data_IF_574893167443
#
_entry.id   IF_574893167443
#
_cell.length_a   1.000
_cell.length_b   1.000
_cell.length_c   1.000
_cell.angle_alpha   90.00
_cell.angle_beta   90.00
_cell.angle_gamma   90.00
#
_symmetry.space_group_name_H-M   'P 1'
#
loop_
_entity.id
_entity.type
_entity.pdbx_description
1 polymer ?
#
# COMPACT_ATOMS: atom_id res chain seq x y z
N UNK A 1 -25.60 11.27 72.04
CA UNK A 1 -25.88 12.10 70.69
C UNK A 1 -26.84 11.17 70.34
N UNK A 2 -28.29 12.01 69.77
CA UNK A 2 -29.50 11.24 69.25
C UNK A 2 -29.29 10.60 67.94
N UNK A 3 -29.90 9.57 68.07
CA UNK A 3 -29.28 9.07 66.48
C UNK A 3 -30.41 9.73 65.74
N UNK A 4 -29.59 10.57 64.76
CA UNK A 4 -30.76 11.52 64.23
C UNK A 4 -30.57 10.37 62.95
N UNK A 5 -31.84 10.59 62.96
CA UNK A 5 -32.44 8.71 61.94
C UNK A 5 -32.37 9.93 60.37
N UNK A 6 -31.56 9.43 59.61
CA UNK A 6 -31.24 10.41 58.19
C UNK A 6 -32.28 10.40 57.48
N UNK A 7 -33.39 9.02 58.05
CA UNK A 7 -34.24 8.10 56.78
C UNK A 7 -35.20 9.18 56.38
N UNK A 8 -34.95 10.51 56.44
CA UNK A 8 -35.75 11.17 56.01
C UNK A 8 -34.84 12.37 54.72
N UNK A 9 -33.76 12.30 54.52
CA UNK A 9 -32.91 13.12 53.66
C UNK A 9 -33.56 12.25 52.05
N UNK A 10 -33.94 13.03 51.38
CA UNK A 10 -34.20 13.41 50.00
C UNK A 10 -32.84 13.50 49.02
N UNK A 11 -33.04 12.89 48.02
CA UNK A 11 -31.66 13.40 47.03
C UNK A 11 -31.43 14.95 46.41
N UNK A 12 -31.90 16.13 47.23
CA UNK A 12 -32.03 17.79 46.63
C UNK A 12 -31.27 17.95 47.62
N UNK A 13 -30.70 18.03 49.00
CA UNK A 13 -30.11 18.52 49.77
C UNK A 13 -28.48 18.80 49.42
N UNK A 14 -28.61 20.30 49.14
CA UNK A 14 -27.19 20.91 49.15
C UNK A 14 -26.54 21.07 50.27
N UNK A 15 -25.29 20.15 51.09
CA UNK A 15 -24.84 20.32 52.16
C UNK A 15 -23.46 21.54 52.14
N UNK A 16 -23.68 22.36 52.64
CA UNK A 16 -22.37 23.40 52.69
C UNK A 16 -21.63 22.84 52.70
N UNK A 17 -20.16 23.10 51.62
CA UNK A 17 -18.92 22.73 51.90
C UNK A 17 -18.01 22.76 53.67
N UNK A 18 -18.50 23.66 54.17
CA UNK A 18 -18.23 23.82 55.75
C UNK A 18 -18.91 23.19 56.78
N UNK A 19 -19.40 21.48 56.41
CA UNK A 19 -20.16 20.91 57.37
C UNK A 19 -19.14 19.80 57.17
N UNK A 20 -18.24 19.66 57.82
CA UNK A 20 -17.52 18.19 57.74
C UNK A 20 -18.26 17.00 58.11
N UNK A 21 -18.83 16.05 57.21
CA UNK A 21 -19.75 14.48 57.65
C UNK A 21 -18.11 13.53 58.24
N UNK A 22 -18.64 13.09 59.52
CA UNK A 22 -17.99 12.30 60.03
C UNK A 22 -18.72 10.83 59.68
N UNK A 23 -18.14 9.77 59.08
CA UNK A 23 -18.50 8.97 58.81
C UNK A 23 -17.97 7.35 59.52
N UNK A 24 -18.82 6.86 60.66
CA UNK A 24 -18.30 5.51 61.46
C UNK A 24 -18.62 4.17 60.95
N UNK A 25 -17.47 3.56 60.48
CA UNK A 25 -17.93 2.36 60.14
C UNK A 25 -16.49 1.19 61.07
N UNK A 26 -16.98 0.57 61.40
CA UNK A 26 -16.24 -0.84 62.41
C UNK A 26 -15.86 -0.02 63.67
N UNK A 27 -16.98 1.15 64.21
CA UNK A 27 -16.46 2.23 65.10
C UNK A 27 -15.09 3.18 65.11
N UNK A 28 -14.52 3.09 64.16
CA UNK A 28 -13.95 4.59 63.37
C UNK A 28 -14.28 5.45 62.61
N UNK A 29 -14.61 7.01 63.32
CA UNK A 29 -15.16 7.95 62.56
C UNK A 29 -13.94 8.29 61.51
N UNK A 30 -14.29 8.37 59.99
CA UNK A 30 -13.48 9.03 59.14
C UNK A 30 -13.92 10.26 58.58
N UNK A 31 -13.36 11.51 58.43
CA UNK A 31 -14.11 12.79 58.38
C UNK A 31 -12.90 13.29 57.11
N UNK A 32 -14.17 13.64 56.01
CA UNK A 32 -13.61 13.78 54.36
C UNK A 32 -13.69 15.03 54.60
N UNK A 33 -12.77 16.04 53.17
CA UNK A 33 -12.35 16.90 53.06
C UNK A 33 -12.53 17.35 51.70
N UNK A 34 -13.64 18.07 50.76
CA UNK A 34 -13.68 17.81 49.45
C UNK A 34 -15.57 17.82 48.96
N UNK A 35 -15.42 17.97 47.35
CA UNK A 35 -17.28 18.25 46.87
C UNK A 35 -17.88 17.01 47.13
N UNK A 36 -18.61 16.52 48.35
CA UNK A 36 -18.79 15.23 48.02
C UNK A 36 -19.36 14.72 46.92
N UNK A 37 -19.04 13.28 46.35
CA UNK A 37 -19.67 12.84 45.17
C UNK A 37 -21.67 12.84 45.40
N UNK A 38 -21.70 13.47 44.50
CA UNK A 38 -23.40 13.83 44.30
C UNK A 38 -24.08 12.47 43.63
N UNK A 39 -24.49 12.26 44.84
CA UNK A 39 -25.51 10.71 44.54
C UNK A 39 -26.55 11.39 44.66
N UNK A 40 -27.23 11.30 43.48
CA UNK A 40 -28.69 11.34 42.64
C UNK A 40 -29.98 9.89 43.32
N UNK A 41 -30.71 10.76 43.44
CA UNK A 41 -32.00 9.63 43.61
C UNK A 41 -32.04 8.12 42.72
N UNK A 42 -30.74 8.44 41.68
CA UNK A 42 -30.97 7.00 40.69
C UNK A 42 -29.38 6.39 41.50
N UNK A 43 -29.24 6.68 42.27
CA UNK A 43 -27.12 6.38 42.99
C UNK A 43 -26.43 6.72 41.89
N UNK A 44 -26.54 7.25 40.90
CA UNK A 44 -25.19 7.73 39.95
C UNK A 44 -24.52 8.33 41.03
N UNK A 45 -22.92 8.23 40.47
CA UNK A 45 -21.67 8.37 41.53
C UNK A 45 -20.93 9.64 40.87
N UNK A 46 -20.71 10.44 41.03
CA UNK A 46 -19.76 11.46 39.71
C UNK A 46 -18.96 12.37 40.83
N UNK A 47 -17.68 13.09 40.18
CA UNK A 47 -17.09 13.89 40.53
C UNK A 47 -16.85 15.11 40.04
N UNK A 48 -17.21 15.89 40.25
CA UNK A 48 -17.36 17.64 39.48
C UNK A 48 -18.49 18.25 39.32
N UNK A 49 -19.00 17.40 38.26
CA UNK A 49 -20.26 17.93 37.52
C UNK A 49 -21.69 17.23 37.81
N UNK A 50 -22.60 17.04 38.14
CA UNK A 50 -24.09 16.48 38.33
C UNK A 50 -24.00 15.93 37.46
N UNK A 51 -24.47 14.33 37.82
CA UNK A 51 -24.60 13.47 36.90
C UNK A 51 -25.71 13.37 36.21
N UNK A 52 -25.94 13.77 34.78
CA UNK A 52 -26.88 13.79 34.50
C UNK A 52 -28.23 12.67 34.05
N UNK A 53 -29.27 12.73 35.15
CA UNK A 53 -29.83 11.43 34.64
C UNK A 53 -30.71 11.65 33.81
N UNK A 54 -31.11 9.98 32.90
CA UNK A 54 -32.04 10.34 31.89
C UNK A 54 -32.01 8.81 31.26
N UNK A 55 -31.80 7.95 31.91
CA UNK A 55 -32.00 6.73 31.36
C UNK A 55 -30.88 5.45 32.15
N UNK A 56 -30.52 5.84 33.19
CA UNK A 56 -30.10 4.70 34.32
C UNK A 56 -28.46 4.65 34.51
N UNK A 57 -28.16 4.17 35.41
CA UNK A 57 -26.87 4.26 36.23
C UNK A 57 -25.46 4.37 35.69
N UNK A 58 -25.26 6.01 35.81
CA UNK A 58 -23.73 6.15 34.86
C UNK A 58 -22.72 7.11 36.00
N UNK A 59 -21.44 5.96 35.66
CA UNK A 59 -20.49 6.58 35.86
C UNK A 59 -19.57 7.67 35.55
N UNK A 60 -19.59 8.42 35.39
CA UNK A 60 -18.94 9.79 35.25
C UNK A 60 -17.30 10.67 36.06
N UNK A 61 -16.14 9.35 35.84
CA UNK A 61 -15.19 10.34 35.81
C UNK A 61 -14.53 11.18 35.58
N UNK A 62 -14.86 12.37 35.82
CA UNK A 62 -14.11 13.80 35.47
C UNK A 62 -12.60 13.76 36.46
N UNK A 63 -11.72 14.30 35.70
CA UNK A 63 -10.90 15.02 36.69
C UNK A 63 -10.86 16.65 36.00
N UNK A 64 -10.91 16.97 36.98
CA UNK A 64 -10.67 18.55 36.32
C UNK A 64 -9.45 19.00 36.20
N UNK A 65 -8.77 19.67 34.87
CA UNK A 65 -7.42 19.99 34.58
C UNK A 65 -6.91 18.99 34.08
N UNK A 66 -7.41 18.88 32.28
CA UNK A 66 -6.67 17.83 31.79
C UNK A 66 -7.89 16.26 31.22
N UNK A 67 -8.38 16.60 30.54
CA UNK A 67 -10.19 15.84 30.36
C UNK A 67 -9.88 14.59 29.83
N UNK A 68 -9.47 13.32 30.13
CA UNK A 68 -9.70 11.98 29.16
C UNK A 68 -11.05 12.06 30.14
N UNK A 69 -12.43 11.61 29.33
CA UNK A 69 -13.41 12.32 30.20
C UNK A 69 -14.02 10.35 29.61
N UNK A 70 -13.73 9.50 30.76
CA UNK A 70 -14.57 8.06 31.37
C UNK A 70 -15.93 8.19 31.28
N UNK A 71 -16.59 7.86 30.11
CA UNK A 71 -18.09 8.07 30.39
C UNK A 71 -18.73 6.55 29.95
N UNK A 72 -19.33 6.15 31.18
CA UNK A 72 -20.06 4.84 30.98
C UNK A 72 -21.59 5.20 31.11
N UNK A 73 -22.67 4.84 29.78
CA UNK A 73 -23.61 5.17 30.20
C UNK A 73 -24.54 3.83 29.97
N UNK A 74 -25.08 3.29 31.00
CA UNK A 74 -26.33 2.38 30.97
C UNK A 74 -27.33 2.38 30.78
N UNK A 75 -27.73 2.22 29.33
CA UNK A 75 -29.25 2.41 29.09
C UNK A 75 -29.77 1.35 29.86
N UNK A 76 -30.99 1.04 30.63
CA UNK A 76 -31.85 -0.48 30.53
C UNK A 76 -32.08 -0.58 29.10
N UNK A 77 -31.70 -0.72 28.17
CA UNK A 77 -31.86 -1.06 26.91
C UNK A 77 -30.86 -1.72 26.18
N UNK A 78 -30.95 -2.34 25.46
CA UNK A 78 -29.88 -2.87 24.57
C UNK A 78 -28.52 -1.71 23.81
N UNK A 79 -28.83 -0.73 24.00
CA UNK A 79 -27.68 0.40 23.51
C UNK A 79 -26.70 0.76 25.02
N UNK A 80 -26.24 -0.15 25.55
CA UNK A 80 -25.09 0.13 26.43
C UNK A 80 -24.07 0.88 25.44
N UNK A 81 -22.98 2.07 25.63
CA UNK A 81 -22.11 2.92 25.25
C UNK A 81 -20.87 3.46 26.35
N UNK A 82 -19.99 2.92 26.15
CA UNK A 82 -18.97 3.12 26.89
C UNK A 82 -17.71 4.35 25.78
N UNK A 83 -17.55 5.74 26.42
CA UNK A 83 -17.06 6.15 25.53
C UNK A 83 -15.86 6.77 26.43
N UNK A 84 -14.16 7.35 25.33
CA UNK A 84 -13.56 7.23 25.48
C UNK A 84 -13.20 8.79 25.44
N UNK A 85 -13.78 10.66 25.47
CA UNK A 85 -13.63 11.48 24.90
C UNK A 85 -12.69 12.01 25.02
N UNK A 86 -11.99 12.73 24.10
CA UNK A 86 -10.84 13.78 24.20
C UNK A 86 -11.20 15.12 23.23
N UNK A 87 -10.96 16.09 23.97
CA UNK A 87 -11.88 17.53 23.60
C UNK A 87 -12.76 17.54 23.34
N UNK A 88 -13.26 16.53 23.70
CA UNK A 88 -14.96 16.90 23.29
C UNK A 88 -15.93 16.27 24.56
N UNK A 89 -17.09 17.06 24.26
CA UNK A 89 -18.30 16.77 25.44
C UNK A 89 -19.34 16.48 24.77
N UNK A 90 -20.23 16.12 25.67
CA UNK A 90 -21.88 16.70 25.22
C UNK A 90 -22.47 18.01 25.53
N UNK A 91 -23.57 17.93 24.70
CA UNK A 91 -24.00 18.87 24.61
C UNK A 91 -24.98 18.89 25.94
N UNK A 92 -25.05 20.24 26.60
CA UNK A 92 -26.13 20.48 27.73
C UNK A 92 -27.44 19.94 27.13
N UNK A 93 -27.85 18.44 27.41
CA UNK A 93 -29.36 18.48 27.24
C UNK A 93 -29.35 17.82 25.96
N UNK A 94 -28.33 17.02 25.14
CA UNK A 94 -27.88 16.37 23.79
C UNK A 94 -28.26 15.36 24.09
N UNK A 95 -28.63 14.19 22.92
CA UNK A 95 -28.57 13.14 22.60
C UNK A 95 -27.40 12.42 21.91
N UNK A 96 -27.17 10.73 22.17
CA UNK A 96 -26.11 10.13 21.44
C UNK A 96 -25.90 10.43 19.73
N UNK A 97 -24.34 10.60 20.09
CA UNK A 97 -23.78 11.09 18.69
C UNK A 97 -23.39 12.37 18.17
N UNK A 98 -23.86 13.53 18.59
CA UNK A 98 -23.16 14.53 18.48
C UNK A 98 -22.72 15.19 19.91
N UNK A 99 -21.10 15.32 19.80
CA UNK A 99 -20.38 16.25 20.32
C UNK A 99 -19.90 17.31 19.92
N UNK A 100 -19.33 17.97 20.83
CA UNK A 100 -18.71 19.89 21.08
C UNK A 100 -18.06 19.94 21.56
N UNK A 101 -17.14 20.65 20.63
CA UNK A 101 -15.58 20.97 21.05
C UNK A 101 -15.15 21.67 22.67
N UNK A 102 -15.03 21.00 23.46
CA UNK A 102 -14.64 21.82 24.91
C UNK A 102 -13.63 22.96 24.71
N UNK A 103 -12.55 23.04 23.74
CA UNK A 103 -11.59 23.93 23.65
C UNK A 103 -11.17 24.50 21.86
N UNK A 104 -11.60 25.34 21.97
CA UNK A 104 -10.88 25.89 20.35
C UNK A 104 -9.65 25.51 19.95
N UNK A 105 -9.31 25.50 18.61
CA UNK A 105 -8.08 24.93 18.06
C UNK A 105 -7.74 23.83 18.19
N UNK A 106 -8.30 23.03 19.13
CA UNK A 106 -7.77 21.38 18.67
C UNK A 106 -8.85 21.04 18.62
N UNK A 107 -8.60 19.46 17.71
CA UNK A 107 -9.16 18.16 17.19
C UNK A 107 -9.80 17.88 18.43
N UNK A 108 -11.31 16.95 17.78
CA UNK A 108 -11.65 16.11 18.64
C UNK A 108 -11.14 14.60 18.30
N UNK A 109 -11.53 13.79 19.59
CA UNK A 109 -11.06 12.31 19.09
C UNK A 109 -11.88 11.32 20.36
N UNK A 110 -13.10 10.74 19.85
CA UNK A 110 -13.47 10.12 20.52
C UNK A 110 -13.11 8.15 20.27
N UNK A 111 -12.75 7.18 21.27
CA UNK A 111 -12.83 6.09 21.51
C UNK A 111 -14.38 5.91 21.68
N UNK A 112 -15.16 4.59 20.93
CA UNK A 112 -16.34 4.22 21.39
C UNK A 112 -16.18 2.55 21.63
N UNK A 113 -16.34 2.18 22.46
CA UNK A 113 -17.42 0.65 22.66
C UNK A 113 -18.96 0.68 22.98
N UNK A 114 -19.66 0.09 21.97
CA UNK A 114 -20.98 0.27 22.27
C UNK A 114 -21.40 -1.67 21.85
N UNK A 115 -22.23 -2.14 21.96
CA UNK A 115 -23.21 -3.19 21.48
C UNK A 115 -21.77 -3.95 20.75
N UNK A 116 -20.80 -4.10 21.78
CA UNK A 116 -19.89 -5.07 21.22
C UNK A 116 -18.98 -4.74 20.46
N UNK A 117 -18.95 -3.39 19.02
CA UNK A 117 -18.21 -3.07 18.82
C UNK A 117 -16.90 -2.12 19.12
N UNK A 118 -15.98 -1.94 18.52
CA UNK A 118 -14.91 -1.02 19.13
C UNK A 118 -14.92 0.00 18.12
N UNK A 119 -14.83 1.75 18.53
CA UNK A 119 -14.65 2.62 17.19
C UNK A 119 -14.01 3.51 17.53
N UNK A 120 -13.14 4.09 16.60
CA UNK A 120 -12.50 5.44 16.37
C UNK A 120 -12.64 6.26 16.12
N UNK A 121 -13.24 7.35 16.41
CA UNK A 121 -13.78 8.68 15.72
C UNK A 121 -12.76 10.03 15.80
N UNK A 122 -12.56 10.42 14.90
CA UNK A 122 -11.56 11.93 15.23
C UNK A 122 -12.74 13.14 14.64
N UNK A 123 -12.30 14.35 14.81
CA UNK A 123 -13.37 15.13 14.32
C UNK A 123 -12.03 16.65 14.04
N UNK A 124 -12.38 17.14 13.31
CA UNK A 124 -11.08 18.21 13.14
C UNK A 124 -10.85 19.25 13.55
N UNK A 125 -9.87 20.39 14.19
CA UNK A 125 -9.86 21.39 15.09
C UNK A 125 -11.38 21.99 14.58
N UNK A 126 -12.04 22.87 16.08
CA UNK A 126 -12.68 23.60 16.12
C UNK A 126 -12.90 24.55 17.00
N UNK A 127 -14.28 24.99 17.08
CA UNK A 127 -14.19 25.71 18.50
C UNK A 127 -14.81 25.64 19.42
N UNK A 128 -14.11 26.18 20.68
CA UNK A 128 -15.60 25.51 21.83
C UNK A 128 -16.72 26.26 22.46
N UNK A 129 -17.70 25.04 22.32
CA UNK A 129 -18.86 24.93 22.63
C UNK A 129 -19.58 24.94 21.04
N UNK A 130 -18.69 25.03 19.57
CA UNK A 130 -19.38 24.53 18.33
C UNK A 130 -19.39 22.97 18.53
N UNK A 131 -20.17 22.54 17.54
CA UNK A 131 -20.50 20.90 17.54
C UNK A 131 -19.31 20.26 16.33
N UNK A 132 -18.77 19.64 17.14
CA UNK A 132 -17.85 19.08 16.48
C UNK A 132 -18.52 17.49 15.54
N UNK A 133 -18.21 17.53 14.30
CA UNK A 133 -18.29 16.61 13.32
C UNK A 133 -17.24 15.98 13.24
N UNK A 134 -17.87 14.34 13.99
CA UNK A 134 -16.89 13.27 14.01
C UNK A 134 -17.30 12.21 12.64
N UNK A 135 -16.24 11.70 12.47
CA UNK A 135 -15.52 11.23 11.36
C UNK A 135 -14.86 9.71 11.74
N UNK A 136 -15.26 8.42 11.59
CA UNK A 136 -14.42 7.37 11.90
C UNK A 136 -13.89 7.29 11.09
N UNK A 137 -12.65 7.09 11.79
CA UNK A 137 -11.02 6.44 11.01
C UNK A 137 -11.02 5.12 11.06
N UNK A 138 -11.36 4.67 12.25
CA UNK A 138 -10.82 3.41 11.86
C UNK A 138 -12.24 2.14 13.00
N UNK A 139 -12.69 0.92 12.95
CA UNK A 139 -13.30 0.31 13.83
C UNK A 139 -12.97 -0.84 13.77
N UNK A 140 -13.40 -1.63 15.19
CA UNK A 140 -13.67 -3.33 15.13
C UNK A 140 -14.82 -3.10 15.27
N UNK A 141 -15.83 -4.40 14.46
CA UNK A 141 -16.96 -4.37 14.68
C UNK A 141 -17.33 -5.89 15.67
N UNK A 142 -18.64 -5.62 16.22
CA UNK A 142 -18.55 -6.71 16.94
C UNK A 142 -18.45 -8.16 16.43
N UNK A 143 -17.97 -8.64 15.37
CA UNK A 143 -17.71 -9.58 14.57
C UNK A 143 -16.50 -9.74 14.76
N UNK A 144 -15.57 -9.09 14.75
CA UNK A 144 -14.02 -8.97 14.59
C UNK A 144 -13.34 -8.49 13.54
N UNK A 145 -13.89 -7.04 12.90
CA UNK A 145 -13.26 -7.13 11.03
C UNK A 145 -12.98 -5.70 11.92
N UNK A 146 -11.74 -5.53 11.28
CA UNK A 146 -10.80 -3.77 11.08
C UNK A 146 -11.03 -3.26 9.81
N UNK A 147 -11.97 -2.09 10.45
CA UNK A 147 -12.15 -0.54 9.04
C UNK A 147 -10.75 0.05 9.33
N UNK A 148 -10.52 1.02 8.22
CA UNK A 148 -9.75 1.88 7.91
C UNK A 148 -10.01 3.06 7.15
N UNK A 149 -10.45 3.85 7.32
CA UNK A 149 -11.24 4.71 6.66
C UNK A 149 -12.64 4.67 6.26
N UNK A 150 -13.13 3.64 7.08
CA UNK A 150 -14.68 2.97 6.88
C UNK A 150 -15.79 2.75 8.01
N UNK A 151 -16.40 3.30 7.66
CA UNK A 151 -17.31 3.51 8.89
C UNK A 151 -18.20 1.99 8.68
N UNK A 152 -18.11 0.95 7.72
CA UNK A 152 -18.67 -0.44 7.46
C UNK A 152 -17.48 -1.08 7.03
N UNK A 153 -16.77 -1.79 8.16
CA UNK A 153 -15.58 -2.52 7.55
C UNK A 153 -15.86 -3.76 7.03
N UNK A 154 -17.37 -3.86 6.71
CA UNK A 154 -17.61 -5.18 6.34
C UNK A 154 -17.03 -6.47 6.53
N UNK A 155 -16.11 -6.75 7.17
CA UNK A 155 -15.10 -7.94 7.55
C UNK A 155 -14.21 -7.86 7.31
N UNK A 156 -13.27 -6.32 7.42
CA UNK A 156 -11.85 -6.54 7.03
C UNK A 156 -10.66 -6.46 8.21
N UNK A 157 -10.50 -7.22 8.78
CA UNK A 157 -9.13 -7.70 9.20
C UNK A 157 -8.63 -8.64 8.23
N UNK A 158 -6.98 -8.28 8.00
CA UNK A 158 -6.39 -9.90 7.09
C UNK A 158 -5.22 -10.06 7.82
N UNK A 159 -5.33 -10.84 8.91
CA UNK A 159 -4.02 -11.72 8.90
C UNK A 159 -4.89 -13.38 8.92
N UNK A 160 -5.08 -14.05 8.19
CA UNK A 160 -5.61 -14.98 7.86
C UNK A 160 -4.32 -16.32 8.65
N UNK A 161 -4.49 -16.77 9.92
CA UNK A 161 -3.65 -17.78 9.98
C UNK A 161 -4.72 -18.72 10.75
N UNK A 162 -4.17 -19.86 10.09
CA UNK A 162 -4.93 -21.43 10.84
C UNK A 162 -3.86 -22.35 10.66
N UNK A 163 -3.89 -23.82 10.84
CA UNK A 163 -3.34 -24.72 11.34
C UNK A 163 -3.32 -25.35 9.75
N UNK A 164 -4.03 -25.17 8.72
CA UNK A 164 -4.04 -26.07 7.30
C UNK A 164 -3.60 -24.59 6.35
N UNK A 165 -4.92 -23.78 6.09
CA UNK A 165 -4.60 -23.19 4.80
C UNK A 165 -5.66 -21.64 4.82
N UNK A 166 -4.62 -20.57 5.23
CA UNK A 166 -5.45 -19.12 5.24
C UNK A 166 -5.56 -18.14 3.82
N UNK A 167 -6.77 -18.49 4.39
CA UNK A 167 -6.89 -17.28 3.00
C UNK A 167 -7.16 -15.73 2.93
N UNK A 168 -6.93 -15.32 1.95
CA UNK A 168 -7.30 -13.57 2.10
C UNK A 168 -7.96 -13.88 0.74
N UNK A 169 -9.38 -13.49 0.83
CA UNK A 169 -10.55 -12.83 -0.22
C UNK A 169 -10.32 -11.20 -0.86
N UNK A 170 -9.96 -11.08 -1.93
CA UNK A 170 -10.77 -9.67 -2.08
C UNK A 170 -11.87 -10.39 -3.61
N UNK A 171 -13.01 -9.48 -3.13
CA UNK A 171 -14.45 -9.88 -3.67
C UNK A 171 -14.91 -8.28 -4.41
N UNK A 172 -15.30 -8.46 -5.35
CA UNK A 172 -16.29 -7.38 -5.96
C UNK A 172 -17.33 -7.83 -6.84
N UNK A 173 -18.67 -7.70 -6.02
CA UNK A 173 -20.11 -8.21 -5.93
C UNK A 173 -20.85 -7.03 -6.96
N UNK A 174 -19.97 -6.16 -7.61
CA UNK A 174 -20.91 -5.02 -8.32
C UNK A 174 -20.49 -5.45 -9.68
N UNK A 175 -19.29 -5.85 -10.49
CA UNK A 175 -18.79 -6.04 -11.43
C UNK A 175 -17.98 -6.91 -11.79
N UNK A 176 -17.03 -7.02 -12.58
CA UNK A 176 -15.71 -7.47 -12.66
C UNK A 176 -14.33 -7.01 -11.96
N UNK A 177 -13.39 -7.99 -11.02
CA UNK A 177 -12.46 -8.13 -10.89
C UNK A 177 -12.23 -7.86 -9.60
N UNK A 178 -10.88 -8.44 -9.25
CA UNK A 178 -10.72 -8.31 -7.49
C UNK A 178 -9.33 -7.97 -7.73
N UNK A 179 -8.59 -7.07 -7.27
CA UNK A 179 -6.88 -6.65 -7.46
C UNK A 179 -6.48 -6.24 -6.22
N UNK A 180 -4.98 -7.30 -6.33
CA UNK A 180 -3.83 -6.78 -5.39
C UNK A 180 -3.48 -5.76 -6.15
N UNK A 181 -3.01 -4.21 -5.46
CA UNK A 181 -2.03 -3.48 -6.51
C UNK A 181 -1.08 -3.10 -5.14
N UNK A 182 0.10 -3.32 -6.23
CA UNK A 182 1.49 -3.08 -5.36
C UNK A 182 2.36 -2.16 -6.10
N UNK A 183 2.20 -0.94 -5.54
CA UNK A 183 2.49 0.42 -6.11
C UNK A 183 3.55 0.87 -5.53
N UNK A 184 4.34 1.75 -5.95
CA UNK A 184 5.53 2.57 -5.68
C UNK A 184 5.06 4.13 -6.12
N UNK A 185 6.07 5.30 -5.88
CA UNK A 185 5.60 6.53 -6.30
C UNK A 185 5.87 6.46 -7.39
N UNK A 186 6.54 5.99 -8.48
CA UNK A 186 6.53 5.88 -9.70
C UNK A 186 6.46 4.26 -10.38
N UNK A 187 6.24 3.04 -9.93
CA UNK A 187 5.85 2.25 -10.70
C UNK A 187 4.57 1.27 -10.02
N UNK A 188 4.10 0.74 -10.74
CA UNK A 188 2.83 -0.03 -10.20
C UNK A 188 2.51 -1.35 -11.19
N UNK A 189 2.68 -2.08 -10.18
CA UNK A 189 2.13 -4.09 -10.70
C UNK A 189 0.95 -4.29 -10.51
N UNK A 190 -0.21 -5.27 -10.57
CA UNK A 190 -1.33 -5.48 -9.78
C UNK A 190 -1.37 -6.99 -10.34
N UNK A 191 -1.49 -8.04 -9.43
CA UNK A 191 -2.53 -9.25 -9.22
C UNK A 191 -4.02 -9.02 -9.72
N UNK A 192 -4.64 -9.22 -10.26
CA UNK A 192 -5.95 -8.98 -10.91
C UNK A 192 -6.87 -9.96 -11.27
N UNK A 193 -7.47 -10.22 -10.82
CA UNK A 193 -8.91 -11.42 -11.13
C UNK A 193 -9.82 -10.54 -11.92
N UNK A 194 -10.09 -11.33 -13.24
CA UNK A 194 -10.58 -10.56 -14.12
C UNK A 194 -11.01 -11.96 -14.99
N UNK A 195 -13.32 -11.66 -14.59
CA UNK A 195 -14.08 -12.60 -15.96
C UNK A 195 -13.43 -14.05 -15.27
N UNK A 196 -13.16 -14.72 -14.25
CA UNK A 196 -12.48 -15.58 -13.65
C UNK A 196 -11.09 -16.32 -14.21
N UNK A 197 -10.31 -15.35 -14.83
CA UNK A 197 -8.56 -15.37 -15.06
C UNK A 197 -7.94 -14.78 -13.85
N UNK A 198 -6.88 -15.07 -14.11
CA UNK A 198 -5.81 -14.59 -13.19
C UNK A 198 -4.69 -13.54 -13.69
N UNK A 199 -4.77 -12.41 -14.05
CA UNK A 199 -3.77 -11.66 -14.87
C UNK A 199 -2.43 -10.89 -14.28
N UNK A 200 -2.13 -10.98 -14.51
CA UNK A 200 -0.38 -10.18 -14.21
C UNK A 200 -0.52 -9.26 -14.60
N UNK A 201 -0.24 -7.87 -14.43
CA UNK A 201 -0.23 -6.35 -15.22
C UNK A 201 0.92 -6.05 -14.08
N UNK A 202 1.40 -5.20 -15.87
CA UNK A 202 3.12 -4.50 -15.31
C UNK A 202 2.64 -3.17 -15.99
N UNK A 203 3.75 -1.85 -15.47
CA UNK A 203 3.59 -0.49 -15.77
C UNK A 203 2.17 -0.36 -15.38
N UNK A 204 1.60 -0.55 -14.77
CA UNK A 204 0.26 0.21 -14.07
C UNK A 204 -0.93 -1.15 -14.40
N UNK A 205 -1.24 -1.16 -16.50
CA UNK A 205 -2.56 -1.74 -16.36
C UNK A 205 -2.03 -3.07 -16.89
N UNK A 206 -0.98 -3.34 -18.09
CA UNK A 206 -0.14 -3.46 -19.06
C UNK A 206 -0.42 -5.09 -18.79
N UNK A 207 -0.56 -5.51 -19.37
CA UNK A 207 -0.93 -7.23 -19.27
C UNK A 207 0.16 -7.79 -19.86
N UNK A 208 1.03 -8.83 -18.73
CA UNK A 208 1.71 -9.37 -19.11
C UNK A 208 1.74 -10.88 -19.33
N UNK A 209 0.91 -11.27 -19.07
CA UNK A 209 0.48 -12.46 -18.67
C UNK A 209 -0.85 -12.79 -17.80
N UNK A 210 -1.61 -14.02 -18.28
CA UNK A 210 -2.84 -14.57 -17.35
C UNK A 210 -2.60 -15.57 -17.75
N UNK A 211 -3.54 -16.33 -16.34
CA UNK A 211 -4.04 -18.00 -16.40
C UNK A 211 -5.53 -17.76 -16.56
N UNK A 212 -5.57 -18.21 -17.89
CA UNK A 212 -7.36 -17.74 -18.26
C UNK A 212 -8.34 -19.37 -17.76
N UNK A 213 -9.78 -18.88 -18.37
CA UNK A 213 -10.17 -19.65 -17.30
C UNK A 213 -10.27 -21.46 -17.86
N UNK A 214 -9.26 -21.63 -18.47
CA UNK A 214 -8.98 -22.97 -18.76
C UNK A 214 -7.87 -23.80 -18.04
N UNK A 215 -7.37 -22.78 -17.12
CA UNK A 215 -5.51 -23.04 -16.50
C UNK A 215 -4.84 -23.08 -17.72
N UNK A 216 -4.62 -22.14 -18.74
CA UNK A 216 -3.60 -21.90 -19.63
C UNK A 216 -2.95 -20.90 -19.28
N UNK A 217 -1.62 -21.19 -19.47
CA UNK A 217 -1.02 -19.78 -18.72
C UNK A 217 -0.35 -19.18 -20.01
N UNK A 218 -0.77 -17.59 -20.94
CA UNK A 218 -0.91 -17.04 -21.84
C UNK A 218 -0.50 -15.85 -21.65
N UNK A 219 0.55 -15.12 -22.87
CA UNK A 219 0.58 -13.29 -22.84
C UNK A 219 -0.14 -12.73 -23.31
N UNK A 220 -0.36 -11.84 -22.44
CA UNK A 220 -1.28 -10.88 -22.53
C UNK A 220 -1.39 -10.04 -23.89
N UNK A 221 -0.43 -10.61 -24.36
CA UNK A 221 -0.78 -10.20 -26.34
C UNK A 221 0.25 -11.31 -26.97
N UNK A 222 -0.21 -10.90 -28.22
CA UNK A 222 -0.08 -12.11 -29.14
C UNK A 222 1.34 -11.97 -29.85
N UNK A 223 2.22 -13.29 -29.73
CA UNK A 223 3.63 -12.95 -30.04
C UNK A 223 3.91 -11.54 -29.40
N UNK A 224 3.74 -10.90 -28.49
CA UNK A 224 4.78 -10.45 -27.43
C UNK A 224 5.56 -9.78 -26.64
N UNK A 225 5.88 -11.36 -26.23
CA UNK A 225 6.03 -11.91 -24.53
C UNK A 225 7.29 -12.69 -24.98
N UNK A 226 8.44 -12.92 -24.45
CA UNK A 226 9.39 -14.12 -24.32
C UNK A 226 9.10 -14.77 -23.02
N UNK A 227 9.78 -16.44 -23.54
CA UNK A 227 9.45 -17.29 -22.20
C UNK A 227 11.04 -17.33 -21.32
N UNK A 228 11.32 -16.17 -20.98
CA UNK A 228 13.13 -16.03 -20.41
C UNK A 228 14.12 -15.40 -21.22
N UNK A 229 14.95 -14.46 -20.91
CA UNK A 229 15.99 -14.04 -21.90
C UNK A 229 17.80 -14.75 -21.65
N UNK A 230 18.52 -14.02 -22.81
CA UNK A 230 19.44 -14.90 -22.61
C UNK A 230 21.00 -14.99 -21.46
N UNK A 231 20.30 -14.11 -20.64
CA UNK A 231 20.65 -13.60 -19.32
C UNK A 231 20.08 -14.39 -18.36
N UNK A 232 18.77 -14.70 -18.12
CA UNK A 232 17.29 -15.84 -17.68
C UNK A 232 17.02 -16.21 -18.07
N UNK A 233 17.56 -17.70 -18.80
CA UNK A 233 17.37 -18.78 -18.95
C UNK A 233 16.52 -19.78 -18.19
N UNK A 234 15.25 -20.66 -18.38
CA UNK A 234 15.25 -21.34 -17.53
C UNK A 234 15.94 -22.83 -17.85
N UNK A 235 16.03 -23.28 -16.87
CA UNK A 235 16.91 -24.51 -16.80
C UNK A 235 16.52 -25.96 -17.18
N UNK A 236 14.82 -26.32 -17.42
CA UNK A 236 14.47 -27.13 -18.10
C UNK A 236 12.85 -26.77 -18.26
N UNK A 237 12.27 -27.34 -19.48
CA UNK A 237 10.94 -27.29 -19.48
C UNK A 237 10.36 -28.82 -19.28
N UNK A 238 9.61 -29.19 -18.86
CA UNK A 238 8.64 -30.56 -18.36
C UNK A 238 7.34 -30.42 -19.37
N UNK A 239 7.84 -30.96 -20.22
CA UNK A 239 5.95 -31.24 -21.25
C UNK A 239 5.47 -32.39 -21.66
N UNK A 240 4.47 -33.00 -21.71
CA UNK A 240 3.99 -34.16 -22.27
C UNK A 240 4.10 -34.53 -23.52
N UNK A 241 4.19 -33.47 -24.14
CA UNK A 241 4.48 -33.41 -25.84
C UNK A 241 5.59 -32.32 -25.95
N UNK A 242 6.12 -32.27 -27.61
CA UNK A 242 6.73 -30.92 -27.90
C UNK A 242 5.97 -30.03 -27.91
N UNK A 243 7.20 -28.68 -27.99
CA UNK A 243 6.43 -27.56 -28.18
C UNK A 243 5.50 -27.61 -29.94
N UNK A 244 4.59 -26.32 -30.23
CA UNK A 244 3.74 -26.02 -31.37
C UNK A 244 4.52 -24.75 -32.19
N UNK A 245 4.73 -24.81 -32.74
CA UNK A 245 5.01 -23.64 -33.52
C UNK A 245 3.99 -22.96 -34.89
N UNK A 246 3.63 -21.82 -34.86
CA UNK A 246 2.34 -21.72 -36.14
C UNK A 246 3.26 -21.62 -37.75
N UNK A 247 3.31 -22.37 -38.24
CA UNK A 247 3.85 -22.81 -39.81
C UNK A 247 2.48 -22.31 -40.77
N UNK A 248 1.51 -21.93 -40.61
CA UNK A 248 0.50 -21.46 -41.46
C UNK A 248 1.21 -20.72 -42.93
N UNK A 249 0.73 -21.07 -43.62
CA UNK A 249 1.50 -20.91 -45.19
C UNK A 249 0.71 -19.19 -45.64
N UNK A 250 -0.33 -18.88 -45.11
CA UNK A 250 -1.21 -17.39 -44.97
C UNK A 250 -0.32 -16.22 -44.06
N UNK A 251 0.75 -16.98 -43.58
CA UNK A 251 1.86 -15.69 -42.72
C UNK A 251 2.90 -15.89 -43.50
N UNK A 252 3.80 -16.27 -44.18
CA UNK A 252 4.72 -16.82 -44.73
C UNK A 252 5.19 -16.34 -46.22
N UNK A 253 5.28 -16.34 -46.98
CA UNK A 253 6.58 -16.22 -48.05
C UNK A 253 7.35 -17.23 -48.25
N UNK A 254 7.00 -18.01 -49.24
CA UNK A 254 8.14 -18.94 -49.29
C UNK A 254 8.74 -18.11 -51.20
N UNK A 255 10.24 -18.21 -51.17
CA UNK A 255 11.42 -18.11 -51.63
C UNK A 255 11.11 -19.10 -53.12
N UNK A 256 10.11 -19.83 -53.52
CA UNK A 256 9.84 -20.39 -54.36
C UNK A 256 9.53 -22.25 -54.73
N UNK A 257 9.68 -22.99 -55.57
CA UNK A 257 9.64 -24.53 -55.57
C UNK A 257 11.05 -24.77 -55.97
N UNK A 258 11.95 -24.62 -55.01
CA UNK A 258 13.38 -25.17 -55.50
C UNK A 258 14.37 -23.97 -55.23
N UNK A 259 15.56 -23.66 -54.34
CA UNK A 259 16.31 -24.43 -53.36
C UNK A 259 17.54 -23.94 -52.78
N UNK A 260 17.10 -24.72 -51.76
CA UNK A 260 18.99 -24.38 -50.77
C UNK A 260 20.01 -24.03 -51.88
N UNK A 261 20.82 -22.46 -51.76
CA UNK A 261 21.78 -22.51 -52.96
C UNK A 261 22.74 -23.75 -52.20
N UNK A 262 23.90 -23.53 -53.43
CA UNK A 262 24.63 -24.51 -53.35
C UNK A 262 26.11 -23.94 -51.80
N UNK A 263 25.98 -23.03 -51.97
CA UNK A 263 26.36 -22.67 -50.20
C UNK A 263 25.78 -23.20 -49.09
N UNK A 264 23.99 -22.77 -49.32
CA UNK A 264 23.21 -23.28 -48.55
C UNK A 264 23.82 -24.67 -48.42
N UNK A 265 23.85 -25.86 -48.96
CA UNK A 265 24.13 -27.05 -49.08
C UNK A 265 25.61 -27.45 -48.88
N UNK A 266 26.71 -26.97 -49.11
CA UNK A 266 27.67 -26.95 -48.55
C UNK A 266 28.13 -26.75 -47.36
N UNK A 267 27.37 -25.46 -46.31
CA UNK A 267 27.21 -25.01 -45.24
C UNK A 267 26.49 -26.36 -44.23
N UNK A 268 24.95 -26.82 -44.82
CA UNK A 268 24.49 -27.84 -43.88
C UNK A 268 25.58 -29.29 -43.89
N UNK A 269 26.65 -29.16 -44.98
CA UNK A 269 27.21 -30.48 -44.90
C UNK A 269 28.69 -30.14 -44.25
N UNK A 270 28.94 -29.28 -43.84
CA UNK A 270 29.89 -29.06 -42.59
C UNK A 270 29.61 -29.01 -41.42
N UNK A 271 28.50 -28.91 -41.27
CA UNK A 271 27.73 -28.45 -39.63
C UNK A 271 28.31 -30.12 -39.27
N UNK A 272 29.29 -29.87 -37.48
CA UNK A 272 29.19 -31.26 -37.14
C UNK A 272 27.91 -31.26 -35.61
N UNK A 273 28.02 -32.75 -35.66
CA UNK A 273 26.91 -33.28 -34.56
C UNK A 273 28.07 -33.15 -33.54
N UNK A 274 27.97 -32.79 -32.74
CA UNK A 274 29.34 -33.14 -31.22
C UNK A 274 28.93 -33.54 -29.94
N UNK A 275 29.51 -34.37 -29.19
CA UNK A 275 29.28 -34.57 -28.07
C UNK A 275 29.68 -33.47 -27.34
N UNK A 276 29.14 -32.89 -26.09
CA UNK A 276 29.40 -32.35 -25.03
C UNK A 276 28.72 -32.38 -23.83
N UNK A 277 29.49 -31.68 -22.80
CA UNK A 277 29.17 -31.08 -21.51
C UNK A 277 29.27 -29.45 -21.31
N UNK A 278 28.55 -29.30 -20.17
CA UNK A 278 28.28 -28.19 -20.02
C UNK A 278 29.57 -27.99 -18.92
N UNK A 279 30.65 -26.40 -18.80
CA UNK A 279 31.12 -26.78 -18.30
C UNK A 279 30.61 -26.19 -16.56
N UNK A 280 29.65 -25.43 -16.59
CA UNK A 280 29.21 -25.52 -14.98
C UNK A 280 28.69 -27.01 -14.75
N UNK A 281 28.28 -27.53 -15.20
CA UNK A 281 28.10 -29.12 -14.74
C UNK A 281 29.11 -30.04 -14.61
N UNK A 282 30.29 -29.97 -15.37
CA UNK A 282 31.34 -30.40 -15.03
C UNK A 282 32.02 -29.93 -13.81
N UNK A 283 32.08 -28.59 -13.35
CA UNK A 283 32.64 -28.12 -12.20
C UNK A 283 31.56 -28.41 -11.09
N UNK A 284 30.43 -28.80 -11.21
CA UNK A 284 29.11 -29.14 -10.06
C UNK A 284 29.01 -30.49 -9.87
N UNK A 285 29.99 -31.21 -11.02
CA UNK A 285 29.44 -32.78 -10.82
C UNK A 285 30.82 -33.76 -10.89
N UNK A 286 31.64 -33.50 -11.60
CA UNK A 286 32.99 -33.92 -11.99
C UNK A 286 32.44 -34.73 -13.35
N UNK A 287 33.07 -36.07 -13.21
CA UNK A 287 32.45 -37.35 -14.29
C UNK A 287 31.00 -37.39 -14.64
N UNK A 288 30.42 -37.02 -13.19
CA UNK A 288 28.96 -37.50 -13.20
C UNK A 288 28.22 -36.16 -14.35
N UNK A 289 28.46 -35.61 -14.67
CA UNK A 289 28.34 -34.64 -15.75
C UNK A 289 27.50 -35.26 -16.94
N UNK A 290 26.46 -34.84 -17.40
CA UNK A 290 25.74 -36.19 -18.81
C UNK A 290 26.30 -35.55 -19.68
N UNK A 291 26.29 -36.32 -20.81
CA UNK A 291 27.27 -36.23 -22.13
C UNK A 291 25.55 -35.64 -23.21
N UNK A 292 25.26 -34.34 -23.34
CA UNK A 292 24.75 -33.98 -24.26
C UNK A 292 25.41 -34.40 -25.90
N UNK A 293 24.20 -33.78 -26.69
CA UNK A 293 24.65 -33.72 -28.00
C UNK A 293 24.18 -33.13 -28.99
N UNK A 294 24.83 -31.70 -29.23
CA UNK A 294 24.43 -30.61 -30.31
C UNK A 294 25.66 -29.92 -31.20
N UNK A 295 25.55 -29.00 -31.49
CA UNK A 295 26.23 -28.30 -32.47
C UNK A 295 26.76 -26.69 -31.55
N UNK A 296 27.87 -26.56 -31.82
CA UNK A 296 28.83 -24.73 -31.26
C UNK A 296 27.95 -23.89 -32.33
N UNK A 297 27.43 -23.19 -31.76
CA UNK A 297 26.77 -21.50 -32.86
C UNK A 297 27.83 -21.04 -33.21
N UNK A 298 29.80 -20.91 -32.77
CA UNK A 298 30.99 -20.36 -33.50
C UNK A 298 31.53 -21.22 -34.84
N UNK A 299 31.02 -22.65 -34.36
CA UNK A 299 31.45 -23.07 -35.88
C UNK A 299 30.50 -23.52 -36.92
N UNK A 300 29.09 -23.42 -36.57
CA UNK A 300 27.91 -23.30 -37.06
C UNK A 300 28.19 -21.94 -38.23
N UNK A 301 28.75 -20.77 -37.40
CA UNK A 301 28.81 -19.30 -37.90
C UNK A 301 29.71 -19.53 -39.14
N UNK A 302 30.55 -19.98 -38.58
CA UNK A 302 32.54 -19.86 -39.13
C UNK A 302 32.04 -20.93 -40.21
N UNK A 303 31.38 -22.21 -40.11
CA UNK A 303 31.17 -23.19 -41.41
C UNK A 303 30.55 -22.55 -42.50
N UNK A 304 29.57 -21.45 -42.49
CA UNK A 304 28.72 -20.62 -42.87
C UNK A 304 29.53 -19.41 -44.07
N UNK A 305 30.12 -18.75 -43.16
CA UNK A 305 31.21 -18.03 -43.93
C UNK A 305 32.20 -18.49 -44.78
N UNK A 306 32.63 -20.14 -44.17
CA UNK A 306 33.53 -20.64 -45.28
C UNK A 306 32.64 -21.12 -46.92
N UNK A 307 31.83 -21.58 -46.54
CA UNK A 307 30.98 -22.12 -47.44
C UNK A 307 30.47 -21.00 -48.22
N UNK A 308 30.41 -19.79 -48.23
CA UNK A 308 30.25 -18.55 -48.83
C UNK A 308 28.88 -17.86 -48.99
N UNK A 309 28.38 -18.17 -47.65
CA UNK A 309 27.38 -17.16 -46.99
C UNK A 309 27.65 -16.24 -46.38
N UNK A 310 27.49 -14.77 -46.90
CA UNK A 310 27.72 -13.55 -46.07
C UNK A 310 27.92 -13.36 -45.06
N UNK A 311 26.16 -13.51 -44.77
CA UNK A 311 25.96 -13.29 -43.20
C UNK A 311 24.58 -14.59 -43.04
N UNK A 312 25.67 -15.40 -41.84
CA UNK A 312 25.71 -16.55 -41.52
C UNK A 312 24.10 -16.21 -40.34
N UNK A 313 24.10 -14.83 -39.48
CA UNK A 313 23.20 -14.36 -38.99
C UNK A 313 22.12 -14.03 -39.13
N UNK A 314 21.80 -13.85 -41.04
CA UNK A 314 20.50 -13.66 -41.26
C UNK A 314 19.67 -14.68 -41.09
N UNK A 315 20.25 -16.15 -41.17
CA UNK A 315 20.08 -17.20 -40.60
C UNK A 315 19.06 -17.42 -39.33
N UNK A 316 17.94 -17.50 -38.72
CA UNK A 316 17.13 -17.52 -38.07
C UNK A 316 17.00 -18.55 -36.85
N UNK A 317 17.96 -19.66 -37.39
CA UNK A 317 18.97 -20.78 -36.39
C UNK A 317 19.61 -20.44 -35.42
N UNK A 318 20.34 -19.67 -36.44
CA UNK A 318 21.57 -18.84 -35.20
C UNK A 318 21.41 -17.61 -34.65
N UNK A 319 21.92 -17.32 -33.66
CA UNK A 319 21.48 -15.83 -32.57
C UNK A 319 22.36 -15.91 -31.75
N UNK A 320 22.63 -14.06 -31.63
CA UNK A 320 23.26 -13.89 -30.65
C UNK A 320 22.62 -12.94 -29.81
N UNK A 321 22.99 -13.02 -28.60
CA UNK A 321 22.69 -11.80 -27.85
C UNK A 321 23.46 -11.11 -26.77
N UNK A 322 23.53 -10.42 -26.38
CA UNK A 322 24.39 -9.34 -25.36
C UNK A 322 23.56 -10.22 -24.05
N UNK A 323 24.59 -10.47 -23.35
CA UNK A 323 24.04 -10.38 -21.71
C UNK A 323 24.08 -9.22 -21.29
N UNK A 324 22.89 -9.10 -20.06
CA UNK A 324 22.31 -7.77 -19.48
C UNK A 324 22.74 -8.37 -17.91
N UNK A 325 23.88 -7.34 -17.40
CA UNK A 325 23.81 -6.72 -15.76
C UNK A 325 23.17 -5.73 -15.52
N UNK A 326 22.90 -5.88 -14.25
CA UNK A 326 22.30 -5.08 -13.24
C UNK A 326 23.21 -3.45 -13.05
N UNK A 327 23.18 -2.67 -13.49
CA UNK A 327 24.28 -1.78 -12.72
C UNK A 327 23.24 -0.34 -12.20
N UNK A 328 23.68 0.10 -10.85
CA UNK A 328 23.19 1.24 -10.46
C UNK A 328 23.53 2.49 -11.13
N UNK A 329 22.81 3.07 -11.69
CA UNK A 329 23.04 4.38 -12.63
C UNK A 329 22.58 5.59 -11.50
N UNK A 330 23.35 6.74 -11.71
CA UNK A 330 22.91 7.76 -10.86
C UNK A 330 21.96 8.85 -12.28
N UNK A 331 20.81 8.48 -11.93
CA UNK A 331 20.18 9.22 -13.13
C UNK A 331 19.38 10.57 -12.74
N UNK A 332 19.54 11.64 -13.52
CA UNK A 332 19.36 13.07 -13.62
C UNK A 332 17.66 12.91 -13.04
N UNK A 333 16.52 12.73 -12.09
CA UNK A 333 14.87 12.85 -12.00
C UNK A 333 14.68 14.07 -11.66
N UNK A 334 14.03 14.89 -12.28
CA UNK A 334 13.15 15.98 -12.08
C UNK A 334 11.99 15.95 -10.84
N UNK A 335 12.21 16.34 -9.93
CA UNK A 335 11.45 15.69 -8.67
C UNK A 335 10.90 16.93 -8.00
N UNK A 336 9.75 17.05 -7.69
CA UNK A 336 9.57 18.27 -6.67
C UNK A 336 10.59 18.53 -5.66
N UNK A 337 10.84 19.95 -5.48
CA UNK A 337 11.98 20.55 -4.33
C UNK A 337 10.90 20.58 -3.15
N UNK A 338 12.31 19.91 -2.29
CA UNK A 338 11.76 20.01 -0.88
C UNK A 338 12.57 20.33 -0.37
N UNK A 339 12.18 21.14 0.80
CA UNK A 339 13.00 22.38 1.72
C UNK A 339 12.88 21.72 2.74
N UNK A 340 13.83 21.22 3.87
CA UNK A 340 14.06 21.43 5.40
C UNK A 340 13.30 22.03 6.17
N UNK A 341 12.25 21.81 6.92
CA UNK A 341 11.64 23.03 7.77
C UNK A 341 11.72 22.14 8.86
N UNK A 342 12.15 23.11 10.22
CA UNK A 342 12.02 22.60 11.68
C UNK A 342 10.36 22.69 11.60
N UNK A 343 10.13 21.41 12.26
CA UNK A 343 8.54 21.15 13.16
C UNK A 343 8.59 21.29 14.39
N UNK A 344 8.48 21.85 15.44
CA UNK A 344 8.53 21.38 16.46
C UNK A 344 7.44 20.52 16.66
N UNK A 345 7.89 19.26 17.45
CA UNK A 345 7.26 18.10 17.52
C UNK A 345 7.52 18.18 19.22
N UNK A 346 6.23 18.25 19.91
CA UNK A 346 6.29 18.52 20.95
C UNK A 346 5.51 16.94 21.68
N UNK A 347 7.40 16.49 22.53
CA UNK A 347 6.96 15.14 23.32
C UNK A 347 6.96 15.64 24.65
N UNK A 348 5.57 14.64 25.38
CA UNK A 348 5.82 15.35 26.62
C UNK A 348 6.64 14.23 27.55
N UNK A 349 7.38 14.22 28.01
CA UNK A 349 7.92 13.07 29.12
C UNK A 349 7.58 13.53 30.53
N UNK A 350 7.62 12.76 31.34
CA UNK A 350 7.10 12.24 32.61
C UNK A 350 8.23 12.21 33.43
N UNK A 351 9.27 13.13 34.65
CA UNK A 351 10.43 12.85 34.88
C UNK A 351 10.31 13.30 36.78
N UNK A 352 10.20 12.62 37.65
CA UNK A 352 10.15 12.86 39.14
C UNK A 352 8.26 13.38 39.26
N UNK A 353 7.17 12.52 38.44
CA UNK A 353 5.77 13.44 38.58
C UNK A 353 5.63 14.79 38.26
N UNK A 354 6.46 15.17 37.30
CA UNK A 354 6.04 16.76 36.41
C UNK A 354 6.14 16.36 34.92
N UNK A 355 4.64 16.56 34.13
CA UNK A 355 4.72 16.53 32.88
C UNK A 355 5.92 17.71 32.58
N UNK A 356 6.78 17.14 31.61
CA UNK A 356 7.51 18.44 30.99
C UNK A 356 7.41 18.88 29.86
N UNK A 357 6.70 19.36 28.85
CA UNK A 357 6.94 19.48 27.58
C UNK A 357 8.31 19.64 27.07
N UNK A 358 8.98 18.66 26.22
CA UNK A 358 10.16 18.58 25.97
C UNK A 358 9.48 18.89 24.12
N UNK A 359 9.64 19.99 23.93
CA UNK A 359 9.32 20.96 22.24
C UNK A 359 11.00 20.08 21.87
N UNK A 360 10.78 18.96 20.80
CA UNK A 360 11.98 19.07 20.69
C UNK A 360 11.73 19.11 18.87
N UNK A 361 12.27 19.66 18.12
CA UNK A 361 12.68 20.48 17.02
C UNK A 361 13.42 19.66 16.03
N UNK A 362 12.41 18.70 15.19
CA UNK A 362 12.62 17.91 14.49
C UNK A 362 12.29 18.24 13.03
N UNK A 363 13.40 18.04 12.22
CA UNK A 363 13.75 18.34 10.60
C UNK A 363 13.50 17.62 10.26
N UNK A 364 12.02 17.81 8.81
CA UNK A 364 11.02 17.38 8.37
C UNK A 364 10.78 18.23 6.60
N UNK A 365 10.81 17.64 5.97
CA UNK A 365 10.70 18.16 4.66
C UNK A 365 9.74 18.47 3.86
N UNK A 366 8.98 19.46 3.42
CA UNK A 366 7.53 20.10 2.66
C UNK A 366 8.24 20.11 1.52
N UNK A 367 7.21 20.32 0.44
CA UNK A 367 7.28 20.49 -0.74
C UNK A 367 7.19 22.08 -0.86
N UNK A 368 8.12 23.20 -1.96
CA UNK A 368 8.39 24.46 -2.23
C UNK A 368 7.42 24.45 -3.13
N UNK A 369 6.60 25.33 -2.97
CA UNK A 369 5.38 26.26 -4.41
C UNK A 369 5.73 27.38 -4.93
N UNK A 370 5.52 28.01 -5.80
CA UNK A 370 5.68 29.30 -6.22
C UNK A 370 4.58 30.02 -6.41
N UNK A 371 4.13 30.58 -5.94
CA UNK A 371 2.73 31.27 -5.89
C UNK A 371 2.30 32.41 -7.06
N UNK A 372 1.75 31.87 -7.89
CA UNK A 372 1.53 32.74 -9.38
C UNK A 372 -0.13 33.59 -9.06
N UNK A 373 0.12 35.37 -9.00
CA UNK A 373 -1.24 35.87 -8.44
C UNK A 373 -1.96 35.64 -9.76
N UNK A 374 -3.44 35.21 -9.48
CA UNK A 374 -4.26 35.04 -10.66
C UNK A 374 -5.06 36.26 -10.70
N UNK A 375 -5.08 36.61 -12.22
CA UNK A 375 -5.72 37.43 -12.95
C UNK A 375 -6.49 37.47 -13.75
N UNK A 376 -7.85 38.46 -13.97
CA UNK A 376 -8.66 38.23 -14.28
C UNK A 376 -8.27 38.61 -16.16
N UNK A 377 -9.05 38.70 -17.25
CA UNK A 377 -9.00 38.86 -18.70
C UNK A 377 -8.69 39.99 -18.89
N UNK A 378 -8.78 41.19 -18.37
CA UNK A 378 -7.92 42.55 -18.04
C UNK A 378 -6.89 42.98 -17.26
N UNK A 379 -6.56 41.69 -16.83
CA UNK A 379 -5.05 41.53 -15.81
C UNK A 379 -4.85 42.32 -14.81
N UNK A 380 -6.44 42.33 -14.01
CA UNK A 380 -6.70 42.80 -12.59
C UNK A 380 -6.33 41.53 -11.86
N UNK A 381 -6.25 41.61 -10.65
CA UNK A 381 -6.13 40.68 -9.65
C UNK A 381 -7.54 39.98 -9.11
N UNK A 382 -7.63 38.57 -9.64
CA UNK A 382 -8.79 38.30 -9.16
C UNK A 382 -8.62 38.02 -7.45
N UNK A 383 -9.45 38.72 -6.84
CA UNK A 383 -9.88 39.22 -5.43
C UNK A 383 -11.00 37.53 -4.70
N UNK A 384 -10.65 36.99 -3.83
CA UNK A 384 -11.10 36.37 -2.87
C UNK A 384 -11.34 36.44 -1.64
N UNK A 385 -12.95 36.53 -0.94
CA UNK A 385 -13.14 37.18 0.39
C UNK A 385 -13.20 35.43 1.28
N UNK A 386 -11.88 36.21 1.67
CA UNK A 386 -11.45 35.03 2.88
C UNK A 386 -11.47 35.07 4.28
N UNK A 387 -13.21 36.51 4.45
CA UNK A 387 -13.32 36.35 5.91
C UNK A 387 -13.79 38.02 6.02
N UNK A 388 -14.45 37.87 7.33
CA UNK A 388 -14.76 39.58 7.42
C UNK A 388 -14.14 40.55 8.64
N UNK A 389 -13.89 41.33 8.99
CA UNK A 389 -12.93 42.18 9.90
C UNK A 389 -13.93 42.09 11.53
N UNK A 390 -13.57 42.61 12.25
CA UNK A 390 -14.20 43.08 13.47
C UNK A 390 -15.73 43.91 12.53
N UNK A 391 -15.38 44.64 12.47
CA UNK A 391 -16.27 45.97 12.08
C UNK A 391 -17.82 45.28 10.59
N UNK A 392 -17.50 43.53 10.15
CA UNK A 392 -18.17 42.82 9.06
C UNK A 392 -17.88 43.83 7.89
N UNK A 393 -16.86 43.89 7.85
CA UNK A 393 -16.07 44.26 6.20
C UNK A 393 -15.56 43.43 5.31
N UNK A 394 -15.45 42.96 4.31
CA UNK A 394 -15.14 41.36 3.66
C UNK A 394 -13.34 41.85 3.63
N UNK A 395 -13.24 40.81 4.38
CA UNK A 395 -11.12 41.19 4.49
C UNK A 395 -10.78 39.90 2.55
N UNK A 396 -10.40 40.73 1.73
CA UNK A 396 -10.22 40.35 0.44
C UNK A 396 -8.77 40.02 0.45
N UNK A 397 -8.35 38.88 -0.20
CA UNK A 397 -7.16 38.23 -0.45
C UNK A 397 -6.95 37.62 -1.64
N UNK A 398 -6.23 38.20 -2.35
CA UNK A 398 -5.44 37.94 -3.84
C UNK A 398 -5.76 36.69 -4.47
N UNK A 399 -6.27 35.91 -5.17
CA UNK A 399 -6.21 34.71 -5.44
C UNK A 399 -5.19 34.48 -5.90
N UNK A 400 -3.98 32.57 -5.67
CA UNK A 400 -3.10 32.51 -6.05
C UNK A 400 -3.34 31.38 -6.47
N UNK A 401 -2.43 30.87 -7.67
CA UNK A 401 -2.45 29.48 -7.88
C UNK A 401 -0.59 29.08 -7.72
N UNK A 402 -0.57 27.61 -7.10
CA UNK A 402 0.36 27.41 -6.51
C UNK A 402 0.93 26.58 -7.61
N UNK A 403 2.14 26.64 -8.25
CA UNK A 403 2.96 25.71 -8.59
C UNK A 403 4.25 24.90 -8.09
N UNK A 404 4.09 23.58 -7.90
CA UNK A 404 5.33 22.91 -7.67
C UNK A 404 6.62 23.41 -8.37
N UNK A 405 7.01 23.61 -7.52
CA UNK A 405 9.02 24.07 -8.13
C UNK A 405 9.72 22.71 -8.07
N UNK A 406 10.30 22.43 -9.31
CA UNK A 406 11.02 21.21 -10.16
C UNK A 406 12.25 20.91 -9.65
N UNK A 407 13.13 20.22 -8.99
CA UNK A 407 14.81 20.53 -9.03
C UNK A 407 15.08 18.74 -10.14
N UNK A 408 16.23 18.99 -10.35
CA UNK A 408 16.40 17.80 -11.18
C UNK A 408 17.94 16.98 -9.75
N UNK A 409 17.67 15.98 -9.20
CA UNK A 409 18.52 15.19 -8.36
C UNK A 409 19.18 14.10 -9.18
N UNK A 410 20.54 13.71 -8.37
CA UNK A 410 20.59 12.50 -8.85
C UNK A 410 20.51 11.36 -8.00
N UNK A 411 19.72 10.33 -8.40
CA UNK A 411 19.18 9.26 -7.61
C UNK A 411 19.85 7.93 -8.13
N UNK A 412 20.69 6.92 -7.75
CA UNK A 412 20.41 5.12 -8.01
C UNK A 412 19.02 4.72 -8.41
N UNK A 413 19.49 4.42 -9.96
CA UNK A 413 18.54 3.67 -10.48
C UNK A 413 19.55 2.21 -11.29
N UNK A 414 18.50 1.41 -10.89
CA UNK A 414 19.29 0.28 -11.20
C UNK A 414 18.70 -0.04 -12.76
N UNK A 415 19.08 -0.34 -13.69
CA UNK A 415 19.47 -0.12 -14.82
C UNK A 415 20.00 -2.08 -15.62
N UNK A 416 19.16 -2.35 -16.36
CA UNK A 416 19.89 -3.66 -17.37
C UNK A 416 20.50 -2.98 -18.26
N UNK A 417 22.10 -3.42 -18.53
CA UNK A 417 22.68 -2.95 -19.69
C UNK A 417 23.44 -3.67 -19.81
N UNK A 418 23.87 -4.06 -21.21
CA UNK A 418 25.00 -4.65 -21.99
C UNK A 418 26.31 -5.26 -21.07
N UNK A 419 26.28 -6.55 -20.48
CA UNK A 419 27.55 -6.72 -19.62
C UNK A 419 28.85 -6.28 -20.16
N UNK A 420 29.96 -5.56 -20.37
CA UNK A 420 30.91 -5.68 -21.16
C UNK A 420 32.40 -6.96 -21.24
N UNK A 421 33.25 -6.52 -21.84
CA UNK A 421 34.17 -7.63 -21.65
C UNK A 421 35.42 -6.49 -21.10
N UNK A 422 36.63 -7.42 -20.81
CA UNK A 422 37.78 -6.76 -20.59
C UNK A 422 38.30 -5.53 -21.72
N UNK A 423 37.55 -5.47 -22.88
CA UNK A 423 38.10 -4.45 -23.88
C UNK A 423 36.86 -3.48 -24.50
N UNK A 424 35.97 -3.75 -23.61
CA UNK A 424 34.56 -2.48 -23.65
C UNK A 424 33.85 -3.40 -24.50
N UNK A 425 33.56 -4.26 -24.77
CA UNK A 425 32.72 -4.86 -25.80
C UNK A 425 31.49 -5.40 -25.24
N UNK A 426 30.21 -5.58 -25.42
CA UNK A 426 29.46 -6.96 -25.22
C UNK A 426 29.55 -8.03 -24.94
N UNK A 427 29.47 -8.64 -24.07
CA UNK A 427 29.69 -10.01 -23.76
C UNK A 427 28.28 -10.10 -24.65
N UNK A 428 28.50 -11.15 -25.32
CA UNK A 428 27.64 -11.90 -26.32
C UNK A 428 27.33 -13.22 -26.22
N UNK A 429 26.07 -13.87 -25.78
CA UNK A 429 25.67 -15.43 -26.08
C UNK A 429 24.98 -15.73 -27.09
N UNK A 430 26.06 -16.90 -27.74
CA UNK A 430 25.30 -17.12 -28.83
C UNK A 430 24.36 -18.55 -28.12
N UNK A 431 23.46 -18.29 -29.30
CA UNK A 431 22.35 -19.46 -28.82
C UNK A 431 22.27 -20.19 -30.28
N UNK A 432 21.77 -22.22 -30.49
CA UNK A 432 20.88 -22.34 -31.91
C UNK A 432 19.82 -22.60 -31.45
N UNK A 433 18.65 -22.29 -32.41
CA UNK A 433 17.19 -23.10 -32.67
C UNK A 433 17.22 -24.52 -33.40
N UNK A 434 17.50 -25.23 -32.32
CA UNK A 434 18.22 -26.64 -32.90
C UNK A 434 16.94 -27.39 -33.82
N UNK A 435 15.57 -27.13 -33.66
CA UNK A 435 14.28 -27.78 -34.47
C UNK A 435 14.56 -26.65 -35.94
N UNK A 436 14.85 -25.35 -36.22
CA UNK A 436 14.96 -24.57 -37.52
C UNK A 436 16.54 -25.40 -37.67
N UNK A 437 17.65 -25.26 -37.56
CA UNK A 437 18.57 -26.62 -38.14
C UNK A 437 18.41 -27.41 -38.40
N UNK A 438 17.93 -28.69 -37.60
CA UNK A 438 17.34 -29.68 -38.07
C UNK A 438 16.72 -29.54 -39.30
N UNK A 439 15.71 -29.01 -39.99
CA UNK A 439 14.89 -28.40 -40.94
C UNK A 439 15.90 -28.15 -41.94
N UNK A 440 16.99 -27.46 -41.69
CA UNK A 440 17.75 -27.01 -42.54
C UNK A 440 19.01 -28.12 -43.10
N UNK A 441 18.96 -28.68 -42.09
CA UNK A 441 20.20 -29.84 -42.39
C UNK A 441 19.16 -31.37 -43.33
N UNK A 442 18.21 -31.32 -42.50
CA UNK A 442 17.05 -32.10 -43.25
C UNK A 442 16.73 -31.91 -44.88
N UNK A 443 16.47 -30.90 -45.30
CA UNK A 443 16.49 -30.34 -46.42
C UNK A 443 17.34 -30.08 -47.22
N UNK A 444 18.77 -30.16 -46.91
CA UNK A 444 19.97 -30.21 -47.53
C UNK A 444 20.39 -32.08 -47.64
N UNK A 445 19.71 -32.56 -47.17
CA UNK A 445 19.83 -34.13 -47.03
C UNK A 445 19.54 -34.83 -48.26
N UNK A 446 18.22 -34.11 -47.81
CA UNK A 446 17.07 -34.54 -49.31
C UNK A 446 17.10 -34.57 -50.21
N UNK A 447 18.00 -33.46 -50.69
CA UNK A 447 18.41 -33.67 -52.20
C UNK A 447 19.40 -34.44 -52.73
N UNK A 448 19.85 -35.34 -51.90
CA UNK A 448 21.14 -35.98 -51.85
C UNK A 448 20.57 -37.48 -51.97
N UNK A 449 19.53 -38.01 -52.39
CA UNK A 449 18.41 -38.71 -53.14
C UNK A 449 18.05 -38.77 -54.31
#
# INVERSE_FOLDING_TARGET
MADTDYSALAATNTIAATDGIVLVRGGVPYRFTGTLPIITAAANFGWGDTPIDGYGRSLTVSQGGAHPTLLHQSVDTNDERFYILNNLDRPTGGFAGTFQYRKTGAAGSAYQQSAGRHIFLTAAVGTAGATATMVESARLDESGNLGLGTTNPGGWRINARQGSTSLLALENTAGVGATIQLADTSYSGRIVQNAGAMIIQVAGTTEAFRCDTSGSIIPGADNARNLGSASRRFGTVYAATSTINTSDAALKTVRGEGELTAEEIAWARAIRILPYRFNDAIAAKGDAARLHFGVLAQEVHAAGLAAGIEDPFAYAFLCRDPLMAEVEVMEQVRVQKTEPYERDETTIVVEDGVARALVRTVNDMRPVFEEIPVVDEHGAAVMLRIGEDAEGAPIMQQAVHLEPVMVTIEQPVTKAVPALDDQGRPVERWGIRYEELAMFLLAASARQA
#
